data_IF_302735698855
#
_entry.id   IF_302735698855
#
_cell.length_a   1.000
_cell.length_b   1.000
_cell.length_c   1.000
_cell.angle_alpha   90.00
_cell.angle_beta   90.00
_cell.angle_gamma   90.00
#
_symmetry.space_group_name_H-M   'P 1'
#
loop_
_entity.id
_entity.type
_entity.pdbx_description
1 polymer ?
#
# COMPACT_ATOMS: atom_id res chain seq x y z
N UNK A 1 -2.09 27.93 -4.75
CA UNK A 1 -1.60 28.00 -3.72
C UNK A 1 -0.40 26.67 -4.23
N UNK A 2 0.94 26.55 -3.32
CA UNK A 2 2.39 26.05 -3.16
C UNK A 2 2.06 25.21 -2.40
N UNK A 3 1.98 23.59 -2.38
CA UNK A 3 2.47 22.72 -1.45
C UNK A 3 3.47 21.69 -1.91
N UNK A 4 3.95 20.87 -0.71
CA UNK A 4 5.00 20.21 -0.67
C UNK A 4 3.90 18.36 -1.05
N UNK A 5 4.47 18.20 -2.04
CA UNK A 5 3.96 17.11 -3.00
C UNK A 5 5.00 16.15 -3.51
N UNK A 6 4.67 14.51 -3.00
CA UNK A 6 5.55 13.64 -3.73
C UNK A 6 4.70 12.48 -5.04
N UNK A 7 4.74 11.97 -5.94
CA UNK A 7 4.82 10.92 -6.18
C UNK A 7 4.49 9.43 -5.37
N UNK A 8 3.53 8.93 -5.06
CA UNK A 8 2.89 7.73 -4.93
C UNK A 8 3.04 6.32 -6.08
N UNK A 9 3.81 5.42 -6.44
CA UNK A 9 3.53 4.73 -7.52
C UNK A 9 3.24 3.15 -6.71
N UNK A 10 2.17 2.30 -6.89
CA UNK A 10 1.74 1.49 -6.57
C UNK A 10 1.63 0.78 -7.76
N UNK A 11 2.40 -0.66 -7.83
CA UNK A 11 2.32 -1.81 -8.80
C UNK A 11 1.53 -3.12 -8.26
N UNK A 12 0.94 -3.78 -8.95
CA UNK A 12 0.29 -5.34 -8.72
C UNK A 12 0.01 -5.82 -9.45
N UNK A 13 0.60 -7.06 -9.38
CA UNK A 13 0.68 -8.63 -10.33
C UNK A 13 0.08 -9.86 -9.86
N UNK A 14 -0.53 -10.37 -10.67
CA UNK A 14 -1.00 -11.58 -9.91
C UNK A 14 -0.86 -12.86 -10.90
N UNK A 15 -0.16 -13.96 -10.44
CA UNK A 15 -0.30 -15.23 -10.65
C UNK A 15 -1.02 -16.32 -10.33
N UNK A 16 -1.39 -18.00 -10.58
CA UNK A 16 -2.33 -18.80 -10.45
C UNK A 16 -2.27 -19.62 -11.08
N UNK A 17 -2.13 -21.13 -10.65
CA UNK A 17 -2.70 -22.39 -11.12
C UNK A 17 -4.04 -22.25 -11.35
N UNK A 18 -5.04 -22.72 -12.58
CA UNK A 18 -6.17 -22.83 -13.30
C UNK A 18 -7.30 -21.26 -12.93
N UNK A 19 -6.36 -20.37 -12.58
CA UNK A 19 -6.76 -18.82 -12.85
C UNK A 19 -7.01 -18.30 -14.16
N UNK A 20 -8.09 -17.08 -14.32
CA UNK A 20 -8.61 -16.74 -15.92
C UNK A 20 -7.08 -15.93 -15.68
N UNK A 21 -7.67 -15.56 -16.88
CA UNK A 21 -5.70 -14.87 -17.70
C UNK A 21 -6.52 -13.49 -17.75
N UNK A 22 -7.43 -13.22 -17.12
CA UNK A 22 -8.00 -11.74 -16.88
C UNK A 22 -8.68 -11.60 -15.28
N UNK A 23 -8.68 -10.71 -14.66
CA UNK A 23 -9.03 -10.77 -12.86
C UNK A 23 -9.27 -9.21 -13.24
N UNK A 24 -10.36 -9.12 -12.18
CA UNK A 24 -10.68 -7.25 -11.50
C UNK A 24 -9.81 -7.59 -10.30
N UNK A 25 -9.26 -6.20 -9.66
CA UNK A 25 -9.43 -6.44 -8.12
C UNK A 25 -9.82 -4.62 -7.29
N UNK A 26 -9.87 -5.16 -6.63
CA UNK A 26 -10.56 -4.07 -5.83
C UNK A 26 -9.54 -3.81 -4.97
N UNK A 27 -8.60 -2.23 -5.37
CA UNK A 27 -7.29 -1.50 -4.73
C UNK A 27 -7.67 -0.32 -3.62
N UNK A 28 -7.67 -0.36 -2.54
CA UNK A 28 -7.47 1.06 -1.21
C UNK A 28 -6.33 1.47 -1.15
N UNK A 29 -5.71 2.59 -1.51
CA UNK A 29 -4.94 3.60 -0.83
C UNK A 29 -5.49 4.13 0.42
N UNK A 30 -4.72 4.21 1.00
CA UNK A 30 -4.97 4.74 2.71
C UNK A 30 -3.45 5.70 3.03
N UNK A 31 -3.48 7.11 3.04
CA UNK A 31 -2.62 7.77 3.44
C UNK A 31 -2.71 8.27 4.76
N UNK A 32 -1.30 8.43 5.30
CA UNK A 32 -1.12 8.62 6.86
C UNK A 32 -2.25 7.41 7.69
N UNK A 33 -1.58 6.08 7.61
CA UNK A 33 -2.53 5.15 7.73
C UNK A 33 -2.27 4.86 9.47
N UNK A 34 -1.80 5.59 9.99
CA UNK A 34 -1.31 5.49 11.45
C UNK A 34 -1.93 6.65 12.11
N UNK A 35 -2.49 7.97 11.46
CA UNK A 35 -3.40 9.10 11.99
C UNK A 35 -4.63 9.17 10.78
N UNK A 36 -5.65 7.81 10.47
CA UNK A 36 -6.64 8.28 9.84
C UNK A 36 -7.68 9.27 10.53
N UNK A 37 -7.94 9.65 11.72
CA UNK A 37 -8.81 10.68 12.11
C UNK A 37 -7.99 11.90 11.96
N UNK A 38 -6.87 12.08 11.82
CA UNK A 38 -6.53 13.27 11.27
C UNK A 38 -5.12 13.61 10.40
N UNK A 39 -5.35 12.82 9.18
CA UNK A 39 -4.56 12.80 8.58
C UNK A 39 -3.26 14.00 7.95
N UNK A 40 -2.04 13.70 7.70
CA UNK A 40 -1.29 15.17 7.11
C UNK A 40 -0.81 15.02 6.19
N UNK A 41 -1.21 14.04 5.17
CA UNK A 41 -1.28 13.54 3.91
C UNK A 41 -2.56 12.91 3.12
N UNK A 42 -2.75 13.64 1.91
CA UNK A 42 -3.61 13.54 1.30
C UNK A 42 -3.73 13.75 -0.51
N UNK A 43 -4.04 13.28 -1.46
CA UNK A 43 -4.50 13.01 -2.93
C UNK A 43 -4.16 14.53 -3.20
N UNK A 44 -3.78 14.95 -4.18
CA UNK A 44 -3.70 16.15 -5.21
C UNK A 44 -4.73 16.16 -5.90
N UNK A 45 -5.23 15.16 -6.61
CA UNK A 45 -6.22 15.42 -7.52
C UNK A 45 -7.69 15.13 -6.51
N UNK A 46 -7.71 14.93 -5.18
CA UNK A 46 -8.40 15.28 -4.41
C UNK A 46 -8.68 15.72 -2.96
N UNK A 47 -8.87 16.98 -2.83
CA UNK A 47 -8.31 17.93 -2.00
C UNK A 47 -9.06 17.16 -0.50
N UNK A 48 -8.28 17.09 0.73
CA UNK A 48 -8.68 16.79 1.85
C UNK A 48 -9.03 15.31 2.01
N UNK A 49 -9.04 14.00 0.67
CA UNK A 49 -9.58 12.89 1.07
C UNK A 49 -7.54 12.18 1.07
N UNK A 50 -8.15 11.30 2.26
CA UNK A 50 -6.73 10.44 2.42
C UNK A 50 -6.73 8.92 2.34
N UNK A 51 -8.12 8.70 1.50
CA UNK A 51 -8.40 7.45 1.23
C UNK A 51 -8.94 7.52 -0.35
N UNK A 52 -8.28 6.27 -0.82
CA UNK A 52 -8.95 6.25 -2.42
C UNK A 52 -9.37 4.77 -3.09
N UNK A 53 -10.63 5.05 -3.74
CA UNK A 53 -11.10 2.96 -4.02
C UNK A 53 -10.67 3.09 -5.24
N UNK A 54 -10.35 2.20 -5.93
CA UNK A 54 -10.02 1.74 -7.66
C UNK A 54 -10.28 0.28 -7.67
N UNK A 55 -10.54 0.62 -8.87
CA UNK A 55 -10.74 -1.16 -9.57
C UNK A 55 -9.44 -1.22 -10.55
N UNK A 56 -8.37 -2.15 -10.37
CA UNK A 56 -7.41 -2.77 -11.50
C UNK A 56 -7.85 -4.16 -12.34
N UNK A 57 -7.79 -4.03 -13.51
CA UNK A 57 -8.17 -4.95 -14.30
C UNK A 57 -6.84 -5.35 -14.91
N UNK A 58 -6.67 -6.30 -14.14
CA UNK A 58 -5.20 -7.16 -13.89
C UNK A 58 -4.83 -8.64 -15.29
N UNK A 59 -4.10 -8.47 -16.11
CA UNK A 59 -3.70 -9.62 -16.77
C UNK A 59 -2.70 -10.36 -16.69
N UNK A 60 -2.85 -11.94 -16.32
CA UNK A 60 -2.18 -12.73 -15.21
C UNK A 60 -0.33 -12.84 -16.13
N UNK A 61 0.49 -12.57 -14.64
CA UNK A 61 1.52 -12.41 -14.99
C UNK A 61 2.26 -11.00 -15.48
N UNK A 62 1.48 -10.02 -15.62
CA UNK A 62 1.93 -8.64 -15.78
C UNK A 62 1.85 -7.49 -15.06
N UNK A 63 2.97 -7.23 -14.27
CA UNK A 63 3.01 -5.99 -13.87
C UNK A 63 1.91 -5.04 -14.29
N UNK A 64 1.06 -4.59 -13.42
CA UNK A 64 0.46 -3.06 -13.54
C UNK A 64 0.97 -2.12 -12.78
N UNK A 65 0.96 -0.79 -12.65
CA UNK A 65 1.91 0.55 -11.90
C UNK A 65 0.29 1.49 -12.25
N UNK A 66 0.28 2.05 -11.08
CA UNK A 66 0.05 3.38 -11.66
C UNK A 66 0.82 4.88 -10.22
N UNK A 67 0.58 5.57 -11.09
CA UNK A 67 1.23 6.99 -9.80
C UNK A 67 0.45 8.10 -9.82
N UNK A 68 0.05 8.35 -8.31
CA UNK A 68 -0.58 9.56 -7.99
C UNK A 68 0.29 10.04 -7.30
N UNK A 69 -0.18 11.54 -7.06
CA UNK A 69 0.49 12.44 -6.29
C UNK A 69 0.16 12.84 -5.10
N UNK A 70 0.70 12.87 -4.16
CA UNK A 70 0.27 13.17 -2.58
C UNK A 70 0.88 14.38 -2.28
N UNK A 71 0.16 15.17 -1.17
CA UNK A 71 0.38 16.27 -0.83
C UNK A 71 0.48 16.59 0.74
N UNK A 72 1.84 16.74 1.39
CA UNK A 72 1.40 17.28 2.80
C UNK A 72 0.72 18.34 3.26
N UNK A 73 0.14 18.30 3.90
CA UNK A 73 -1.34 19.20 4.77
C UNK A 73 -0.01 20.75 5.64
N UNK A 74 -0.30 21.77 4.99
CA UNK A 74 0.79 22.80 5.93
C UNK A 74 0.49 22.72 7.10
N UNK A 75 1.04 23.35 8.57
CA UNK A 75 0.56 23.54 9.54
C UNK A 75 0.41 21.72 10.46
N UNK A 76 1.46 21.13 10.16
CA UNK A 76 1.09 20.13 10.63
C UNK A 76 2.24 19.91 11.82
N UNK A 77 1.53 19.87 12.97
CA UNK A 77 2.61 19.61 14.44
C UNK A 77 3.33 18.61 14.79
N UNK A 78 2.53 17.32 14.19
CA UNK A 78 3.48 16.31 14.12
C UNK A 78 4.36 15.68 13.20
N UNK A 79 5.76 15.62 13.09
CA UNK A 79 6.93 15.74 12.30
C UNK A 79 7.63 14.77 12.59
N UNK A 80 7.11 13.72 13.77
CA UNK A 80 8.22 12.89 14.39
C UNK A 80 7.65 11.57 13.69
N UNK A 81 6.22 11.19 13.53
CA UNK A 81 5.10 10.14 13.26
C UNK A 81 5.83 9.84 11.87
N UNK A 82 6.34 9.05 11.12
CA UNK A 82 5.94 8.70 9.35
C UNK A 82 5.02 8.71 9.38
N UNK A 83 4.72 8.72 8.17
CA UNK A 83 3.70 8.82 7.08
C UNK A 83 4.15 8.02 6.45
N UNK A 84 2.73 6.74 6.99
CA UNK A 84 2.72 5.55 6.27
C UNK A 84 1.64 5.64 5.04
N UNK A 85 2.37 5.17 3.84
CA UNK A 85 1.18 5.22 3.03
C UNK A 85 0.58 3.28 2.61
N UNK A 86 -0.54 3.13 2.99
CA UNK A 86 -1.08 1.35 2.86
C UNK A 86 -1.90 1.43 1.77
N UNK A 87 -1.46 0.38 0.89
CA UNK A 87 -2.18 -0.40 -0.22
C UNK A 87 -3.35 -1.51 -0.03
N UNK A 88 -4.26 -1.70 0.18
CA UNK A 88 -5.02 -2.71 0.43
C UNK A 88 -5.70 -3.05 -1.16
N UNK A 89 -5.57 -4.80 -1.47
CA UNK A 89 -5.94 -5.25 -2.56
C UNK A 89 -7.19 -6.55 -2.42
N UNK A 90 -8.15 -6.27 -2.84
CA UNK A 90 -9.24 -7.74 -2.76
C UNK A 90 -9.67 -8.17 -4.33
N UNK A 91 -9.70 -9.13 -4.24
CA UNK A 91 -10.16 -9.97 -5.60
C UNK A 91 -11.82 -9.28 -5.55
N UNK A 92 -12.26 -8.64 -6.67
CA UNK A 92 -13.84 -8.50 -7.01
C UNK A 92 -14.43 -9.99 -7.74
N UNK A 93 -14.99 -9.84 -6.60
CA UNK A 93 -16.04 -11.22 -7.23
C UNK A 93 -17.08 -11.22 -7.72
N UNK A 94 -17.47 -12.20 -8.85
CA UNK A 94 -18.23 -12.28 -9.78
C UNK A 94 -19.84 -12.61 -9.21
N UNK A 95 -20.19 -11.88 -8.19
CA UNK A 95 -21.72 -12.41 -7.29
C UNK A 95 -22.54 -11.37 -8.37
N UNK A 96 -22.60 -11.22 -9.49
CA UNK A 96 -23.13 -10.16 -10.04
C UNK A 96 -23.77 -10.96 -11.23
N UNK A 97 -23.57 -11.84 -11.88
CA UNK A 97 -23.80 -12.51 -13.28
C UNK A 97 -24.67 -14.02 -13.44
N UNK A 98 -24.43 -14.11 -11.79
CA UNK A 98 -25.32 -16.08 -11.79
C UNK A 98 -26.48 -15.70 -11.73
N UNK A 99 -27.36 -14.54 -11.73
CA UNK A 99 -28.72 -14.11 -11.55
C UNK A 99 -29.97 -14.58 -13.00
N UNK A 100 -29.24 -14.73 -13.82
CA UNK A 100 -30.35 -14.23 -15.30
C UNK A 100 -30.28 -15.34 -16.42
N UNK A 101 -29.19 -16.36 -16.06
CA UNK A 101 -29.33 -17.11 -17.15
C UNK A 101 -29.80 -18.99 -16.99
N UNK A 102 -30.49 -18.82 -17.21
CA UNK A 102 -31.68 -20.65 -17.29
C UNK A 102 -31.31 -21.11 -18.46
N UNK A 103 -30.03 -21.09 -18.18
CA UNK A 103 -29.25 -22.83 -19.59
C UNK A 103 -28.49 -22.96 -19.39
N UNK A 104 -27.58 -24.40 -18.80
CA UNK A 104 -26.39 -24.71 -18.37
C UNK A 104 -25.56 -23.70 -17.70
N UNK A 105 -25.74 -23.89 -16.55
CA UNK A 105 -24.84 -23.44 -15.71
C UNK A 105 -23.81 -24.39 -15.40
N UNK A 106 -22.39 -23.72 -15.84
CA UNK A 106 -21.12 -24.49 -15.90
C UNK A 106 -21.06 -23.51 -14.08
N UNK A 107 -20.95 -24.24 -13.19
CA UNK A 107 -20.51 -23.99 -12.07
C UNK A 107 -18.63 -23.20 -12.04
N UNK A 108 -18.94 -21.68 -12.16
CA UNK A 108 -17.61 -21.43 -12.29
C UNK A 108 -17.03 -21.22 -11.30
N UNK A 109 -16.13 -22.01 -10.58
CA UNK A 109 -15.51 -21.12 -9.02
C UNK A 109 -14.81 -20.27 -9.16
N UNK A 110 -15.29 -19.25 -8.44
CA UNK A 110 -14.27 -18.04 -8.13
C UNK A 110 -13.11 -18.40 -7.97
N UNK A 111 -11.95 -17.63 -7.86
CA UNK A 111 -10.41 -17.94 -7.60
C UNK A 111 -10.85 -17.25 -6.30
N UNK A 112 -9.57 -17.61 -5.10
CA UNK A 112 -9.16 -17.02 -4.04
C UNK A 112 -7.89 -16.27 -3.92
N UNK A 113 -7.34 -15.14 -3.32
CA UNK A 113 -6.16 -15.00 -2.76
C UNK A 113 -5.92 -16.02 -1.90
N UNK A 114 -4.49 -16.14 -1.99
CA UNK A 114 -3.30 -16.94 -1.13
C UNK A 114 -3.48 -15.99 0.27
N UNK A 115 -4.22 -16.43 1.59
CA UNK A 115 -4.02 -16.13 3.03
C UNK A 115 -2.65 -16.07 3.29
N UNK A 116 -1.82 -16.70 3.35
CA UNK A 116 -0.65 -17.06 3.51
C UNK A 116 0.52 -15.89 3.12
N UNK A 117 0.29 -14.95 2.61
CA UNK A 117 0.37 -13.10 2.32
C UNK A 117 -0.17 -12.36 2.56
N UNK A 118 -0.10 -11.41 3.17
CA UNK A 118 -0.76 -9.69 3.73
C UNK A 118 -1.35 -9.35 2.31
N UNK A 119 -2.77 -9.25 2.61
CA UNK A 119 -3.15 -8.46 1.59
C UNK A 119 -3.14 -6.89 1.84
N UNK A 120 -1.77 -6.12 2.06
CA UNK A 120 -1.96 -5.00 2.19
C UNK A 120 -0.16 -5.23 2.05
N UNK A 121 -0.14 -3.82 1.10
CA UNK A 121 1.62 -3.35 1.82
C UNK A 121 1.78 -1.66 2.06
N UNK A 122 2.81 -1.89 2.77
CA UNK A 122 2.93 -0.55 3.44
C UNK A 122 3.99 0.32 3.13
N UNK A 123 4.28 1.53 2.48
CA UNK A 123 5.35 2.09 2.31
C UNK A 123 5.11 3.16 3.55
N UNK A 124 6.57 3.81 3.51
CA UNK A 124 6.50 4.91 4.39
C UNK A 124 7.85 5.97 4.72
N UNK A 125 7.59 7.30 4.52
CA UNK A 125 8.50 8.08 4.17
C UNK A 125 8.26 9.08 5.81
N UNK A 126 9.61 9.86 6.19
CA UNK A 126 9.67 10.55 7.53
C UNK A 126 9.71 11.93 6.62
N UNK A 127 9.63 12.92 7.67
CA UNK A 127 10.05 13.90 7.57
C UNK A 127 10.85 14.64 8.34
N UNK A 128 12.03 15.12 8.00
CA UNK A 128 13.86 14.59 7.96
C UNK A 128 13.53 16.42 8.45
N UNK A 129 14.39 15.97 9.77
CA UNK A 129 14.57 17.25 10.79
C UNK A 129 16.38 17.06 11.23
N UNK A 130 16.83 17.72 11.67
CA UNK A 130 18.05 18.30 12.46
C UNK A 130 19.33 17.48 11.45
N UNK A 131 18.89 17.27 9.23
CA UNK A 131 20.13 16.84 8.99
C UNK A 131 21.30 17.70 8.47
N UNK A 132 21.47 19.03 9.61
CA UNK A 132 22.11 20.26 9.16
C UNK A 132 21.57 20.93 7.84
N UNK A 133 22.64 21.91 6.88
CA UNK A 133 22.30 23.16 6.51
C UNK A 133 21.99 22.60 4.64
N UNK A 134 22.35 21.06 3.88
CA UNK A 134 22.21 20.42 3.00
C UNK A 134 21.14 19.56 3.08
N UNK A 135 20.17 19.43 4.31
CA UNK A 135 19.40 18.67 4.00
C UNK A 135 19.55 16.85 3.95
N UNK A 136 20.68 16.24 4.40
CA UNK A 136 20.83 14.79 4.13
C UNK A 136 21.18 14.42 5.35
N UNK A 137 20.67 13.76 6.03
CA UNK A 137 20.65 12.68 7.21
C UNK A 137 21.28 12.18 6.96
N UNK A 138 22.91 11.56 7.26
CA UNK A 138 23.79 10.93 7.59
C UNK A 138 24.17 9.94 8.60
N UNK A 139 23.35 8.83 8.90
CA UNK A 139 24.07 8.45 10.70
C UNK A 139 25.09 7.70 10.69
N UNK A 140 25.90 7.51 12.03
CA UNK A 140 27.11 6.65 12.08
C UNK A 140 26.16 6.30 13.29
N UNK A 141 25.84 5.05 12.88
CA UNK A 141 25.64 4.19 13.63
C UNK A 141 26.32 3.00 14.43
N UNK A 142 26.31 2.92 15.60
CA UNK A 142 27.38 2.27 16.32
C UNK A 142 26.65 1.00 17.06
N UNK A 143 27.22 -0.14 16.48
CA UNK A 143 26.56 -1.66 17.80
C UNK A 143 27.71 -2.32 18.48
N UNK A 144 27.68 -2.48 20.20
CA UNK A 144 28.58 -3.31 20.52
C UNK A 144 27.38 -4.06 21.61
N UNK A 145 28.24 -5.39 20.88
CA UNK A 145 27.26 -6.84 22.03
C UNK A 145 28.62 -7.41 23.06
N UNK A 146 27.93 -7.95 23.67
CA UNK A 146 28.77 -8.27 24.87
C UNK A 146 28.22 -9.82 25.23
N UNK A 147 28.66 -10.39 25.29
CA UNK A 147 28.44 -12.06 25.77
C UNK A 147 27.32 -12.41 26.86
N UNK A 148 26.15 -12.86 26.93
CA UNK A 148 25.86 -12.38 28.30
C UNK A 148 25.82 -14.11 28.81
N UNK A 149 26.63 -15.16 28.50
CA UNK A 149 27.23 -16.37 28.99
C UNK A 149 28.48 -16.61 28.13
N UNK A 150 29.66 -16.74 28.84
CA UNK A 150 30.93 -17.98 28.04
C UNK A 150 31.04 -18.82 27.55
N UNK A 151 30.11 -19.76 27.83
CA UNK A 151 29.81 -20.82 27.85
C UNK A 151 28.60 -21.50 27.87
N UNK A 152 27.60 -22.16 26.93
CA UNK A 152 26.80 -22.83 27.00
C UNK A 152 27.03 -24.51 27.61
N UNK A 153 26.40 -24.87 28.35
CA UNK A 153 26.67 -25.94 28.85
C UNK A 153 25.44 -27.33 28.19
N UNK A 154 26.06 -27.89 27.52
CA UNK A 154 25.04 -29.15 26.49
C UNK A 154 25.45 -30.26 27.72
#
# INVERSE_FOLDING_TARGET
>A
SRVACLSLKMCLEYSGLGVDPRLDFNVQLILDSKKIKSPRMCFLSAEGQSFQNQTLTLDKGLQRCQEVFVYIKPGIRDKLTTLDAEMRYGLRGEASQAAFSRRRYRRTLSPVLDLNEPLNRKDSITIQKNCGKDNICIPNLRITAIPNVKRYLL
#
